data_IF_220239760805
#
_entry.id   IF_220239760805
#
_cell.length_a   1.000
_cell.length_b   1.000
_cell.length_c   1.000
_cell.angle_alpha   90.00
_cell.angle_beta   90.00
_cell.angle_gamma   90.00
#
_symmetry.space_group_name_H-M   'P 1'
#
loop_
_entity.id
_entity.type
_entity.pdbx_description
1 polymer ?
#
# COMPACT_ATOMS: atom_id res chain seq x y z
N UNK A 1 26.24 7.51 4.71
CA UNK A 1 24.89 7.32 4.71
C UNK A 1 23.91 8.72 5.24
N UNK A 2 23.57 9.54 4.33
CA UNK A 2 23.10 10.13 5.71
C UNK A 2 21.80 9.90 6.45
N UNK A 3 21.68 10.35 7.95
CA UNK A 3 20.77 10.15 8.27
C UNK A 3 18.91 10.18 8.19
N UNK A 4 18.68 11.00 7.15
CA UNK A 4 17.47 10.66 6.27
C UNK A 4 16.99 9.90 5.45
N UNK A 5 18.64 8.93 4.75
CA UNK A 5 17.77 8.03 3.74
C UNK A 5 17.93 6.92 4.24
N UNK A 6 18.41 6.54 5.64
CA UNK A 6 18.03 5.22 6.62
C UNK A 6 16.11 5.51 6.83
N UNK A 7 15.91 6.38 7.50
CA UNK A 7 14.13 6.70 7.30
C UNK A 7 13.27 6.66 6.57
N UNK A 8 13.75 7.22 5.50
CA UNK A 8 13.38 6.86 3.86
C UNK A 8 12.94 5.75 3.50
N UNK A 9 14.11 4.67 3.48
CA UNK A 9 13.77 3.17 3.24
C UNK A 9 12.76 2.20 4.32
N UNK A 10 12.77 2.82 5.87
CA UNK A 10 11.76 2.34 6.34
C UNK A 10 10.13 2.64 6.16
N UNK A 11 9.98 3.49 5.32
CA UNK A 11 8.70 4.08 4.83
C UNK A 11 8.43 3.88 3.71
N UNK A 12 9.52 3.22 2.73
CA UNK A 12 9.31 3.10 1.48
C UNK A 12 8.28 1.67 1.10
N UNK A 13 8.01 0.69 2.09
CA UNK A 13 7.23 -0.38 1.69
C UNK A 13 5.86 0.11 2.42
N UNK A 14 5.43 0.82 3.33
CA UNK A 14 4.14 1.21 3.68
C UNK A 14 3.66 2.00 2.55
N UNK A 15 4.24 2.58 2.07
CA UNK A 15 4.35 3.97 1.07
C UNK A 15 4.15 3.25 -0.70
N UNK A 16 4.16 2.25 -0.72
CA UNK A 16 4.42 1.42 -1.93
C UNK A 16 2.72 0.90 -2.03
N UNK A 17 2.20 0.34 -0.83
CA UNK A 17 0.62 -0.56 -0.82
C UNK A 17 -0.14 0.54 -0.40
N UNK A 18 0.33 2.20 -0.20
CA UNK A 18 -0.62 2.97 -0.48
C UNK A 18 -0.67 3.25 -1.78
N UNK A 19 0.43 3.52 -2.42
CA UNK A 19 0.76 3.70 -4.26
C UNK A 19 -0.38 2.69 -4.93
N UNK A 20 -0.14 1.70 -4.71
CA UNK A 20 -0.97 0.47 -4.87
C UNK A 20 -2.28 0.25 -4.75
N UNK A 21 -3.38 0.81 -3.93
CA UNK A 21 -4.01 1.37 -3.41
C UNK A 21 -5.14 2.39 -4.17
N UNK A 22 -4.36 3.32 -4.69
CA UNK A 22 -5.00 4.52 -5.51
C UNK A 22 -4.75 3.72 -7.05
N UNK A 23 -3.77 3.10 -7.32
CA UNK A 23 -4.05 2.58 -8.94
C UNK A 23 -5.18 1.64 -8.44
N UNK A 24 -5.20 0.77 -7.55
CA UNK A 24 -6.58 0.33 -7.94
C UNK A 24 -7.53 0.44 -8.09
N UNK A 25 -7.90 1.78 -7.51
CA UNK A 25 -9.44 2.74 -7.09
C UNK A 25 -9.45 3.29 -8.62
N UNK A 26 -8.08 3.64 -9.31
CA UNK A 26 -7.86 4.01 -11.09
C UNK A 26 -8.18 2.94 -11.59
N UNK A 27 -8.23 2.42 -11.50
CA UNK A 27 -8.60 0.68 -12.20
C UNK A 27 -9.60 0.42 -12.31
N UNK A 28 -10.54 0.49 -11.05
CA UNK A 28 -11.67 0.40 -10.62
C UNK A 28 -12.58 1.39 -10.62
N UNK A 29 -12.22 2.85 -11.37
CA UNK A 29 -12.92 3.51 -12.01
C UNK A 29 -13.10 3.50 -13.86
N UNK A 30 -12.38 2.94 -14.24
CA UNK A 30 -12.28 2.42 -15.54
C UNK A 30 -12.26 1.03 -15.84
N UNK A 31 -12.84 0.12 -15.45
CA UNK A 31 -12.71 -1.21 -15.99
C UNK A 31 -14.41 -1.39 -16.29
N UNK A 32 -13.93 -2.76 -16.78
CA UNK A 32 -15.70 -3.44 -17.46
C UNK A 32 -16.64 -3.26 -16.14
N UNK A 33 -17.77 -2.58 -15.83
CA UNK A 33 -18.76 -3.24 -14.79
C UNK A 33 -18.69 -4.75 -14.67
N UNK A 34 -18.55 -5.99 -15.40
CA UNK A 34 -18.81 -7.07 -15.06
C UNK A 34 -17.52 -7.67 -14.42
N UNK A 35 -16.34 -6.96 -14.34
CA UNK A 35 -14.93 -7.54 -14.21
C UNK A 35 -15.29 -6.41 -12.15
N UNK A 36 -16.06 -5.80 -11.90
CA UNK A 36 -15.91 -5.10 -11.21
C UNK A 36 -15.57 -6.20 -9.35
N UNK A 37 -16.48 -6.93 -9.89
CA UNK A 37 -16.98 -7.93 -8.28
C UNK A 37 -15.56 -8.61 -7.67
N UNK A 38 -14.23 -8.87 -8.72
CA UNK A 38 -13.30 -9.79 -8.49
C UNK A 38 -13.01 -8.25 -8.14
N UNK A 39 -12.50 -7.35 -8.37
CA UNK A 39 -11.57 -6.32 -7.96
C UNK A 39 -11.81 -5.33 -6.92
N UNK A 40 -13.24 -4.90 -6.64
CA UNK A 40 -13.70 -4.10 -5.22
C UNK A 40 -13.16 -4.62 -4.12
N UNK A 41 -12.00 -5.44 -3.91
CA UNK A 41 -11.49 -5.68 -2.68
C UNK A 41 -10.13 -5.03 -2.56
N UNK A 42 -9.41 -4.90 -4.08
CA UNK A 42 -7.91 -5.09 -3.86
C UNK A 42 -7.93 -3.23 -3.19
N UNK A 43 -8.48 -2.71 -3.90
CA UNK A 43 -7.73 -0.81 -2.80
C UNK A 43 -7.91 -1.19 -1.45
N UNK A 44 -8.93 -1.65 -0.78
CA UNK A 44 -8.73 -2.11 0.79
C UNK A 44 -7.88 -3.08 1.40
N UNK A 45 -7.29 -4.21 0.41
CA UNK A 45 -6.33 -4.82 0.80
C UNK A 45 -5.08 -3.90 1.05
N UNK A 46 -4.86 -3.49 -0.42
CA UNK A 46 -3.83 -2.55 -0.54
C UNK A 46 -3.69 -2.00 1.04
N UNK A 47 -4.34 -1.08 1.24
CA UNK A 47 -4.40 -0.08 2.33
C UNK A 47 -4.18 -1.23 3.81
N UNK A 48 -4.98 -2.28 4.12
CA UNK A 48 -4.82 -2.99 5.37
C UNK A 48 -3.56 -3.47 5.26
N UNK A 49 -2.84 -3.36 4.02
CA UNK A 49 -1.25 -4.37 3.89
C UNK A 49 -0.52 -3.43 4.40
N UNK A 50 -0.65 -2.06 3.86
CA UNK A 50 -0.03 -0.58 4.58
C UNK A 50 -0.19 -0.15 5.81
N UNK A 51 -1.38 -0.73 6.57
CA UNK A 51 -0.97 -0.98 7.99
C UNK A 51 -0.52 -1.79 8.80
N UNK A 52 -0.31 -3.28 8.01
CA UNK A 52 0.21 -4.11 8.83
C UNK A 52 1.47 -4.03 8.59
N UNK A 53 2.35 -3.31 7.71
CA UNK A 53 3.63 -3.57 7.25
C UNK A 53 4.26 -2.17 8.21
N UNK A 54 3.53 -1.13 8.17
CA UNK A 54 3.72 -0.15 9.29
C UNK A 54 3.81 -0.36 10.57
N UNK A 55 2.64 -1.64 11.05
CA UNK A 55 2.93 -2.05 12.36
C UNK A 55 4.06 -3.03 12.69
N UNK A 56 4.26 -3.58 12.20
CA UNK A 56 5.53 -4.87 11.99
C UNK A 56 6.76 -3.58 12.05
N UNK A 57 7.09 -2.99 11.45
CA UNK A 57 7.71 -1.99 11.38
C UNK A 57 7.97 -1.45 12.81
N UNK A 58 7.25 -0.82 13.24
CA UNK A 58 7.26 -0.07 14.62
C UNK A 58 7.73 -1.21 16.09
N UNK A 59 7.20 -2.73 15.43
CA UNK A 59 7.54 -3.49 16.36
C UNK A 59 8.92 -4.42 16.59
N UNK A 60 9.80 -3.98 15.14
CA UNK A 60 11.59 -4.73 14.93
C UNK A 60 12.09 -3.09 15.29
N UNK A 61 13.05 -3.54 16.25
CA UNK A 61 13.43 -1.98 16.83
C UNK A 61 14.87 -2.10 15.53
N UNK A 62 15.29 -0.44 15.16
CA UNK A 62 16.13 -0.39 14.48
C UNK A 62 17.88 -1.09 14.55
#
# INVERSE_FOLDING_TARGET
MHPGTERALVIAEPLAHLTYAVRYQEFLDGIEPSERPYHQGDPADAVRAAVRCARQERVRPA
#
